data_IF_080014928686
#
_entry.id   IF_080014928686
#
_cell.length_a   1.000
_cell.length_b   1.000
_cell.length_c   1.000
_cell.angle_alpha   90.00
_cell.angle_beta   90.00
_cell.angle_gamma   90.00
#
_symmetry.space_group_name_H-M   'P 1'
#
loop_
_entity.id
_entity.type
_entity.pdbx_description
1 polymer ?
#
# COMPACT_ATOMS: atom_id res chain seq x y z
N UNK A 1 16.76 27.51 -26.95
CA UNK A 1 16.76 26.01 -27.91
C UNK A 1 17.85 25.53 -26.63
N UNK A 2 18.56 26.15 -26.30
CA UNK A 2 19.92 24.78 -25.94
C UNK A 2 19.19 24.69 -24.32
N UNK A 3 18.58 24.98 -23.59
CA UNK A 3 17.56 24.71 -22.30
C UNK A 3 16.64 23.23 -22.10
N UNK A 4 16.45 23.00 -23.91
CA UNK A 4 15.38 21.79 -23.77
C UNK A 4 16.35 20.39 -23.77
N UNK A 5 17.48 20.48 -24.43
CA UNK A 5 18.02 19.42 -24.49
C UNK A 5 18.37 18.24 -23.56
N UNK A 6 18.58 19.05 -22.55
CA UNK A 6 18.55 18.40 -20.95
C UNK A 6 17.68 17.45 -20.17
N UNK A 7 16.29 18.19 -20.59
CA UNK A 7 14.90 17.55 -20.46
C UNK A 7 14.57 16.49 -21.15
N UNK A 8 14.92 15.79 -21.72
CA UNK A 8 14.29 14.54 -22.64
C UNK A 8 15.26 13.07 -21.78
N UNK A 9 14.08 12.43 -21.46
CA UNK A 9 14.54 11.54 -21.11
C UNK A 9 15.23 10.34 -22.19
N UNK A 10 15.72 9.68 -21.29
CA UNK A 10 16.61 8.06 -22.19
C UNK A 10 15.44 7.87 -22.94
N UNK A 11 14.26 6.95 -22.62
CA UNK A 11 13.45 6.86 -23.62
C UNK A 11 12.48 7.65 -24.15
N UNK A 12 12.43 8.96 -24.12
CA UNK A 12 11.92 9.88 -25.42
C UNK A 12 12.66 10.38 -26.52
N UNK A 13 14.32 9.91 -26.07
CA UNK A 13 15.06 9.91 -27.13
C UNK A 13 14.89 8.88 -28.02
N UNK A 14 14.87 7.89 -27.46
CA UNK A 14 14.68 6.67 -28.45
C UNK A 14 13.20 6.69 -29.34
N UNK A 15 12.18 6.80 -28.91
CA UNK A 15 10.91 6.70 -29.76
C UNK A 15 10.37 7.80 -29.89
N UNK A 16 10.86 9.31 -29.51
CA UNK A 16 10.53 10.17 -29.84
C UNK A 16 9.64 10.70 -29.11
N UNK A 17 8.80 12.15 -29.28
CA UNK A 17 7.90 12.92 -28.45
C UNK A 17 6.21 11.63 -28.24
N UNK A 18 6.16 10.43 -29.02
CA UNK A 18 4.91 10.12 -29.26
C UNK A 18 4.46 8.99 -27.67
N UNK A 19 3.74 9.36 -26.96
CA UNK A 19 3.57 8.78 -25.41
C UNK A 19 3.14 7.36 -26.08
N UNK A 20 2.48 6.74 -26.80
CA UNK A 20 1.93 5.28 -26.34
C UNK A 20 2.92 4.28 -26.92
N UNK A 21 4.14 4.45 -27.74
CA UNK A 21 5.25 3.87 -27.70
C UNK A 21 5.62 3.61 -26.40
N UNK A 22 6.28 5.09 -25.93
CA UNK A 22 7.17 5.01 -24.80
C UNK A 22 5.96 4.42 -23.32
N UNK A 23 4.62 4.37 -23.51
CA UNK A 23 4.11 3.54 -22.13
C UNK A 23 4.68 1.95 -22.28
N UNK A 24 4.49 1.36 -23.83
CA UNK A 24 4.51 0.49 -24.10
C UNK A 24 5.83 -0.35 -23.94
N UNK A 25 7.03 0.63 -24.55
CA UNK A 25 8.07 0.05 -24.14
C UNK A 25 8.74 0.56 -22.57
N UNK A 26 7.93 1.71 -21.84
CA UNK A 26 8.34 1.81 -20.73
C UNK A 26 8.12 0.46 -19.90
N UNK A 27 6.64 0.23 -20.07
CA UNK A 27 6.22 -0.92 -19.36
C UNK A 27 7.01 -2.26 -19.74
N UNK A 28 7.22 -2.36 -20.36
CA UNK A 28 8.21 -3.55 -20.91
C UNK A 28 9.47 -4.00 -20.72
N UNK A 29 10.15 -2.86 -20.66
CA UNK A 29 10.76 -2.21 -19.78
C UNK A 29 11.23 -3.04 -18.09
N UNK A 30 10.01 -1.97 -17.67
CA UNK A 30 9.75 -2.27 -15.97
C UNK A 30 9.24 -4.35 -15.72
N UNK A 31 8.86 -4.45 -16.46
CA UNK A 31 8.42 -5.87 -16.41
C UNK A 31 9.52 -6.87 -16.77
N UNK A 32 10.60 -6.82 -17.59
CA UNK A 32 11.66 -7.49 -18.16
C UNK A 32 12.59 -7.25 -17.10
N UNK A 33 12.70 -5.52 -16.35
CA UNK A 33 13.86 -5.68 -15.47
C UNK A 33 13.26 -6.15 -14.44
N UNK A 34 11.87 -6.00 -13.96
CA UNK A 34 10.96 -6.86 -12.79
C UNK A 34 11.62 -8.23 -12.51
N UNK A 35 11.45 -8.80 -13.64
CA UNK A 35 11.94 -10.14 -13.82
C UNK A 35 13.03 -10.77 -13.82
N UNK A 36 14.07 -9.90 -14.32
CA UNK A 36 15.78 -9.90 -14.44
C UNK A 36 15.81 -10.17 -13.26
N UNK A 37 15.22 -9.14 -12.04
CA UNK A 37 15.60 -8.93 -10.98
C UNK A 37 15.56 -10.23 -10.12
N UNK A 38 14.48 -10.70 -9.99
CA UNK A 38 13.91 -12.19 -9.74
C UNK A 38 15.42 -12.72 -9.75
N UNK A 39 15.31 -13.23 -11.02
CA UNK A 39 16.40 -14.22 -10.70
C UNK A 39 17.77 -13.71 -10.37
N UNK A 40 18.17 -12.70 -10.33
CA UNK A 40 19.27 -12.22 -9.30
C UNK A 40 18.73 -12.45 -7.88
N UNK A 41 17.80 -12.20 -7.38
CA UNK A 41 17.57 -12.25 -5.92
C UNK A 41 17.39 -13.33 -5.84
N UNK A 42 16.90 -14.48 -6.17
CA UNK A 42 16.73 -15.80 -6.11
C UNK A 42 17.37 -16.26 -5.00
N UNK A 43 19.05 -16.47 -5.61
CA UNK A 43 20.05 -16.96 -4.37
C UNK A 43 20.04 -16.66 -3.10
N UNK A 44 19.53 -15.16 -3.18
CA UNK A 44 19.28 -14.01 -1.58
C UNK A 44 18.76 -14.85 -0.68
N UNK A 45 17.13 -15.55 -1.22
CA UNK A 45 16.52 -15.85 -0.65
C UNK A 45 15.30 -14.88 -0.73
N UNK A 46 15.64 -13.14 -1.06
CA UNK A 46 14.91 -12.54 -0.94
C UNK A 46 13.37 -12.50 -1.66
N UNK A 47 11.95 -11.95 -1.20
CA UNK A 47 10.89 -11.83 -1.98
C UNK A 47 11.04 -11.33 -3.28
N UNK A 48 10.15 -11.59 -4.05
CA UNK A 48 10.01 -11.17 -5.43
C UNK A 48 9.47 -9.78 -5.12
N UNK A 49 8.33 -8.92 -4.40
CA UNK A 49 8.34 -7.17 -4.00
C UNK A 49 9.63 -6.58 -3.90
N UNK A 50 10.80 -7.49 -3.63
CA UNK A 50 12.21 -7.06 -3.11
C UNK A 50 12.68 -6.26 -4.19
N UNK A 51 12.97 -7.72 -4.99
CA UNK A 51 13.90 -7.21 -6.11
C UNK A 51 12.56 -6.44 -7.42
N UNK A 52 11.58 -6.23 -7.35
CA UNK A 52 10.40 -5.97 -8.27
C UNK A 52 10.98 -3.97 -8.31
N UNK A 53 11.31 -4.12 -6.86
CA UNK A 53 11.59 -2.64 -5.99
C UNK A 53 12.70 -2.13 -6.40
N UNK A 54 13.89 -3.37 -6.16
CA UNK A 54 15.55 -2.82 -6.80
C UNK A 54 15.26 -2.52 -8.70
N UNK A 55 14.71 -3.08 -9.39
CA UNK A 55 14.38 -2.94 -10.26
C UNK A 55 13.60 -1.35 -10.62
N UNK A 56 12.70 -0.82 -9.96
CA UNK A 56 12.28 0.32 -9.89
C UNK A 56 13.77 1.61 -9.52
N UNK A 57 13.97 1.03 -8.43
CA UNK A 57 15.21 1.80 -8.30
C UNK A 57 16.49 2.02 -9.16
N UNK A 58 16.62 0.83 -9.72
CA UNK A 58 17.82 0.76 -11.18
C UNK A 58 17.46 1.84 -12.09
N UNK A 59 15.83 1.66 -12.46
CA UNK A 59 15.42 2.61 -13.50
C UNK A 59 14.92 3.78 -13.73
N UNK A 60 15.12 4.09 -12.19
CA UNK A 60 14.54 5.45 -11.73
C UNK A 60 16.07 6.41 -10.99
N UNK A 61 16.03 6.55 -9.85
CA UNK A 61 16.98 7.19 -9.32
C UNK A 61 19.01 6.53 -9.80
N UNK A 62 18.75 5.51 -10.08
CA UNK A 62 20.37 4.72 -10.27
C UNK A 62 20.89 5.49 -11.71
N UNK A 63 19.81 5.12 -12.55
CA UNK A 63 20.06 5.39 -14.10
C UNK A 63 19.85 7.48 -14.28
N UNK A 64 19.36 7.92 -13.08
CA UNK A 64 19.21 9.25 -13.34
C UNK A 64 20.38 9.74 -12.97
N UNK A 65 21.75 8.97 -11.91
CA UNK A 65 22.85 9.83 -11.66
C UNK A 65 23.34 9.71 -12.79
N UNK A 66 23.68 8.40 -13.86
CA UNK A 66 24.32 8.58 -15.09
C UNK A 66 23.68 9.23 -16.01
N UNK A 67 22.24 9.43 -16.35
CA UNK A 67 21.50 10.13 -17.42
C UNK A 67 20.40 10.93 -16.99
N UNK A 68 20.68 12.58 -16.93
CA UNK A 68 19.50 13.39 -16.79
C UNK A 68 18.67 13.35 -17.91
N UNK A 69 17.08 13.42 -17.76
CA UNK A 69 16.57 13.27 -16.22
C UNK A 69 16.15 11.73 -15.77
N UNK A 70 16.88 10.93 -16.36
CA UNK A 70 16.51 9.18 -16.24
C UNK A 70 16.01 8.19 -17.50
N UNK A 71 15.55 7.35 -16.90
CA UNK A 71 15.67 6.43 -18.06
C UNK A 71 13.64 6.51 -18.41
N UNK A 72 13.05 7.35 -18.04
CA UNK A 72 11.51 7.77 -17.89
C UNK A 72 11.46 8.93 -17.28
N UNK A 73 10.60 9.96 -18.04
CA UNK A 73 10.77 11.58 -17.30
C UNK A 73 9.67 11.33 -16.19
N UNK A 74 9.97 11.91 -15.01
CA UNK A 74 8.67 12.50 -14.14
C UNK A 74 7.05 12.72 -14.62
N UNK A 75 6.64 13.62 -15.40
CA UNK A 75 5.78 13.39 -16.71
C UNK A 75 5.04 12.45 -16.47
N UNK A 76 5.98 11.20 -17.31
CA UNK A 76 5.55 10.03 -17.32
C UNK A 76 5.17 8.75 -16.59
N UNK A 77 5.82 8.88 -16.26
CA UNK A 77 5.72 8.45 -14.51
C UNK A 77 4.28 8.89 -13.60
N UNK A 78 4.23 10.01 -14.03
CA UNK A 78 2.74 10.55 -13.57
C UNK A 78 1.35 10.48 -14.57
N UNK A 79 1.66 10.06 -15.62
CA UNK A 79 0.83 9.79 -16.68
C UNK A 79 0.71 8.45 -16.24
N UNK A 80 1.52 7.67 -15.89
CA UNK A 80 1.57 5.74 -16.11
C UNK A 80 0.52 5.60 -14.44
N UNK A 81 0.41 6.55 -13.62
CA UNK A 81 0.06 6.72 -11.86
C UNK A 81 -1.40 5.39 -12.35
N UNK A 82 -2.37 5.76 -13.35
CA UNK A 82 -3.46 4.93 -13.24
C UNK A 82 -3.16 3.28 -13.35
N UNK A 83 -1.96 3.02 -13.68
CA UNK A 83 -1.31 1.45 -13.71
C UNK A 83 -1.37 1.32 -12.47
N UNK A 84 -0.70 1.97 -11.20
CA UNK A 84 -0.75 1.92 -10.06
C UNK A 84 -1.67 1.77 -9.71
N UNK A 85 -3.41 2.66 -9.80
CA UNK A 85 -4.46 2.79 -8.96
C UNK A 85 -5.10 1.67 -9.33
N UNK A 86 -4.81 1.09 -10.51
CA UNK A 86 -5.49 0.16 -11.06
C UNK A 86 -5.41 -1.58 -10.40
N UNK A 87 -3.67 -1.31 -10.30
CA UNK A 87 -2.91 -2.83 -8.97
C UNK A 87 -3.19 -2.42 -7.96
N UNK A 88 -3.52 -1.39 -7.41
CA UNK A 88 -4.21 -1.31 -6.21
C UNK A 88 -5.21 -2.08 -5.90
N UNK A 89 -6.63 -1.93 -6.86
CA UNK A 89 -8.14 -2.35 -7.24
C UNK A 89 -7.24 -3.80 -6.89
N UNK A 90 -6.93 -4.23 -8.16
CA UNK A 90 -6.20 -5.76 -8.21
C UNK A 90 -6.15 -6.37 -6.96
N UNK A 91 -5.15 -5.64 -5.74
CA UNK A 91 -4.53 -6.03 -4.77
C UNK A 91 -6.13 -6.01 -3.62
N UNK A 92 -6.86 -4.99 -3.76
CA UNK A 92 -7.70 -4.84 -2.40
C UNK A 92 -8.82 -5.96 -2.92
N UNK A 93 -9.37 -5.78 -3.81
CA UNK A 93 -10.08 -6.80 -4.07
C UNK A 93 -9.80 -8.10 -3.62
N UNK A 94 -8.67 -8.79 -4.24
CA UNK A 94 -8.15 -10.20 -3.42
C UNK A 94 -7.76 -10.11 -2.20
N UNK A 95 -7.71 -9.27 -1.46
CA UNK A 95 -7.73 -9.10 0.53
C UNK A 95 -9.22 -8.73 1.10
N UNK A 96 -9.99 -8.22 -0.19
CA UNK A 96 -11.04 -8.42 0.73
C UNK A 96 -11.77 -9.60 0.61
N UNK A 97 -11.22 -10.91 0.15
CA UNK A 97 -11.76 -12.18 0.55
C UNK A 97 -11.37 -12.80 1.99
N UNK A 98 -10.42 -12.05 2.22
CA UNK A 98 -9.74 -12.63 3.97
C UNK A 98 -11.06 -12.18 4.82
N UNK A 99 -11.82 -11.67 4.74
CA UNK A 99 -12.98 -10.85 5.35
C UNK A 99 -14.18 -11.50 5.62
N UNK A 100 -13.72 -12.72 5.44
CA UNK A 100 -14.98 -13.59 6.11
C UNK A 100 -15.84 -13.55 6.68
N UNK A 101 -17.18 -13.79 6.86
CA UNK A 101 -17.76 -13.41 8.15
C UNK A 101 -17.77 -14.13 9.04
N UNK A 102 -17.87 -15.82 8.54
CA UNK A 102 -17.46 -16.48 9.57
C UNK A 102 -16.54 -17.01 10.17
N UNK A 103 -15.38 -16.45 9.29
CA UNK A 103 -13.77 -16.44 10.41
C UNK A 103 -14.14 -15.46 11.30
N UNK A 104 -14.52 -14.25 10.64
CA UNK A 104 -14.42 -12.99 11.83
C UNK A 104 -15.30 -13.42 12.84
N UNK A 105 -16.39 -13.54 13.01
CA UNK A 105 -17.60 -14.15 13.75
C UNK A 105 -16.47 -15.57 14.92
N UNK A 106 -15.60 -16.18 14.30
CA UNK A 106 -15.24 -17.04 15.25
C UNK A 106 -13.67 -16.63 16.01
N UNK A 107 -13.18 -15.72 14.84
CA UNK A 107 -11.97 -15.22 15.51
C UNK A 107 -12.57 -13.86 16.79
N UNK A 108 -13.93 -13.77 16.84
CA UNK A 108 -14.44 -12.74 17.76
C UNK A 108 -13.50 -11.65 17.74
N UNK A 109 -13.61 -11.04 18.54
CA UNK A 109 -13.08 -9.64 19.20
C UNK A 109 -11.93 -9.34 19.34
N UNK A 110 -10.64 -10.97 19.06
CA UNK A 110 -9.45 -10.33 19.29
C UNK A 110 -8.67 -10.02 17.57
N UNK A 111 -9.50 -9.96 17.08
CA UNK A 111 -8.64 -9.17 15.83
C UNK A 111 -8.86 -7.89 15.59
N UNK A 112 -10.52 -7.57 16.14
CA UNK A 112 -10.66 -5.89 16.23
C UNK A 112 -9.64 -5.52 17.30
N UNK A 113 -9.50 -6.18 18.43
CA UNK A 113 -8.41 -5.70 19.88
C UNK A 113 -6.75 -5.28 19.27
N UNK A 114 -6.54 -6.62 18.00
CA UNK A 114 -5.12 -6.58 17.91
C UNK A 114 -4.88 -5.30 17.07
N UNK A 115 -5.76 -4.99 16.07
CA UNK A 115 -5.89 -3.85 15.31
C UNK A 115 -6.12 -2.90 15.18
N UNK A 116 -6.68 -2.59 16.71
CA UNK A 116 -6.61 -1.33 17.27
C UNK A 116 -5.56 -0.99 18.16
N UNK A 117 -5.23 -1.45 19.28
CA UNK A 117 -3.90 -1.83 19.35
C UNK A 117 -2.73 -1.46 18.85
N UNK A 118 -2.36 -2.32 17.95
CA UNK A 118 -1.61 -1.98 16.94
C UNK A 118 -1.10 -0.46 16.19
N UNK A 119 -2.67 -0.31 15.56
CA UNK A 119 -2.77 1.01 15.00
C UNK A 119 -2.39 2.03 15.70
N UNK A 120 -3.16 2.36 16.79
CA UNK A 120 -3.20 3.01 17.97
C UNK A 120 -1.71 3.45 18.27
N UNK A 121 -1.32 2.39 18.79
CA UNK A 121 0.08 2.40 19.58
C UNK A 121 1.22 3.36 18.36
N UNK A 122 1.06 2.51 17.26
CA UNK A 122 2.18 3.08 16.28
C UNK A 122 1.99 4.38 16.13
N UNK A 123 1.03 4.88 15.75
CA UNK A 123 0.57 6.24 15.96
C UNK A 123 0.95 7.02 16.96
N UNK A 124 0.70 6.59 18.47
CA UNK A 124 1.28 7.68 19.33
C UNK A 124 2.65 7.49 19.69
N UNK A 125 3.08 6.62 19.30
CA UNK A 125 4.91 6.33 19.37
C UNK A 125 5.47 6.93 18.37
N UNK A 126 4.96 7.60 17.05
CA UNK A 126 5.45 8.01 16.06
C UNK A 126 4.77 9.45 16.48
N UNK A 127 3.45 10.12 16.88
CA UNK A 127 3.13 11.38 17.27
C UNK A 127 4.09 11.73 18.39
N UNK A 128 4.58 11.04 19.71
CA UNK A 128 5.15 11.28 20.56
C UNK A 128 6.54 11.64 20.11
N UNK A 129 7.19 11.02 19.18
CA UNK A 129 8.35 11.00 18.89
C UNK A 129 8.77 12.47 17.92
N UNK A 130 7.97 12.36 16.81
CA UNK A 130 7.79 13.57 15.83
C UNK A 130 7.64 15.05 16.44
N UNK A 131 6.83 14.97 17.67
CA UNK A 131 6.18 16.15 18.44
C UNK A 131 7.45 16.41 19.25
N UNK A 132 8.07 15.50 19.98
CA UNK A 132 9.76 16.03 20.57
C UNK A 132 10.99 16.32 19.64
N UNK A 133 10.95 15.82 18.50
CA UNK A 133 11.59 16.15 17.36
C UNK A 133 11.48 17.89 17.44
N UNK A 134 10.11 17.94 17.22
CA UNK A 134 9.58 19.23 16.50
C UNK A 134 9.99 20.23 17.96
N UNK A 135 9.92 20.12 18.94
CA UNK A 135 9.97 20.89 20.26
C UNK A 135 11.54 21.19 20.18
N UNK A 136 12.25 20.16 20.15
CA UNK A 136 13.82 20.29 19.69
C UNK A 136 14.58 20.64 18.55
N UNK A 137 13.99 20.95 16.97
CA UNK A 137 14.53 21.31 16.16
C UNK A 137 13.54 22.79 16.02
N UNK A 138 12.17 22.77 15.86
CA UNK A 138 11.60 23.85 15.51
C UNK A 138 10.51 23.35 13.97
N UNK A 139 11.19 22.17 13.67
CA UNK A 139 11.06 21.52 11.77
C UNK A 139 9.81 20.91 12.23
N UNK A 140 9.11 20.45 12.99
CA UNK A 140 7.92 20.04 12.70
C UNK A 140 6.72 20.52 13.69
N UNK A 141 5.87 20.94 13.62
CA UNK A 141 4.52 21.17 14.40
C UNK A 141 3.59 19.78 14.72
N UNK A 142 3.10 20.30 15.83
CA UNK A 142 2.40 19.11 16.31
C UNK A 142 0.79 18.72 15.74
N UNK A 143 0.92 19.51 14.52
CA UNK A 143 -0.28 19.16 13.70
C UNK A 143 0.11 17.92 12.89
N UNK A 144 1.40 18.59 12.29
CA UNK A 144 1.86 18.06 11.26
C UNK A 144 2.54 16.35 12.06
N UNK A 145 3.10 16.63 12.70
CA UNK A 145 3.22 15.28 13.35
C UNK A 145 1.74 14.33 13.91
N UNK A 146 0.91 14.73 13.78
CA UNK A 146 -0.14 14.28 14.34
C UNK A 146 -1.19 13.59 12.68
N UNK A 147 -0.50 14.17 11.38
CA UNK A 147 -0.65 13.80 10.25
C UNK A 147 0.32 12.22 10.15
N UNK A 148 1.41 12.53 10.18
CA UNK A 148 2.45 11.26 10.11
C UNK A 148 2.08 10.33 11.11
N UNK A 149 1.91 10.39 12.41
CA UNK A 149 1.02 9.44 13.04
C UNK A 149 0.34 9.02 12.39
N UNK A 150 -1.00 9.41 11.97
CA UNK A 150 -2.34 8.97 11.69
C UNK A 150 -1.42 8.10 9.87
N UNK A 151 -0.77 8.25 9.32
CA UNK A 151 -0.12 7.71 7.94
C UNK A 151 0.80 6.36 8.75
N UNK A 152 1.46 6.62 9.58
CA UNK A 152 2.17 5.44 10.34
C UNK A 152 1.33 4.59 10.55
N UNK A 153 -0.03 4.76 10.82
CA UNK A 153 -0.58 3.30 11.19
C UNK A 153 -1.30 2.80 10.33
N UNK A 154 -1.23 2.71 8.96
CA UNK A 154 -1.41 2.31 8.03
C UNK A 154 -0.41 0.74 7.20
N UNK A 155 -0.73 -0.19 7.22
CA UNK A 155 0.49 -1.66 6.39
C UNK A 155 0.37 -1.65 5.46
N UNK A 156 1.01 -2.14 4.26
CA UNK A 156 0.71 -2.33 3.00
C UNK A 156 0.08 -4.01 3.09
N UNK A 157 -0.77 -4.02 2.28
CA UNK A 157 -1.36 -5.80 2.28
C UNK A 157 -0.80 -6.16 0.87
N UNK A 158 -0.46 -6.00 0.45
CA UNK A 158 0.18 -6.43 -1.67
C UNK A 158 1.36 -6.73 -0.67
N UNK A 159 2.67 -5.84 -0.04
CA UNK A 159 3.81 -6.86 -0.10
C UNK A 159 4.06 -8.04 0.80
N UNK A 160 2.83 -8.00 2.13
CA UNK A 160 2.94 -9.01 2.89
C UNK A 160 2.12 -10.36 2.46
N UNK A 161 0.89 -9.80 1.52
CA UNK A 161 -0.04 -11.32 0.76
C UNK A 161 1.21 -11.52 -0.22
N UNK A 162 2.05 -10.66 -0.75
CA UNK A 162 2.66 -11.75 -1.79
C UNK A 162 3.95 -12.61 -1.67
N UNK A 163 4.44 -11.83 -0.34
CA UNK A 163 5.09 -12.66 0.61
C UNK A 163 4.53 -14.01 1.05
N UNK A 164 3.38 -13.92 1.28
CA UNK A 164 2.55 -15.16 1.58
C UNK A 164 1.96 -15.92 0.79
N UNK A 165 1.84 -15.77 -0.37
CA UNK A 165 2.07 -16.15 -1.92
C UNK A 165 3.22 -17.14 -2.17
N UNK A 166 4.56 -16.06 -1.91
CA UNK A 166 5.31 -16.70 -2.65
C UNK A 166 6.24 -18.03 -1.59
N UNK A 167 5.81 -17.92 -0.51
CA UNK A 167 6.29 -18.89 0.58
C UNK A 167 5.25 -20.01 0.66
N UNK A 168 3.53 -19.80 0.21
CA UNK A 168 2.66 -21.00 0.00
C UNK A 168 2.35 -21.05 1.69
N UNK A 169 2.61 -19.89 2.33
CA UNK A 169 2.03 -20.14 3.92
C UNK A 169 0.78 -20.73 4.11
N UNK A 170 0.26 -21.13 5.07
CA UNK A 170 -1.32 -21.21 5.21
C UNK A 170 -0.99 -21.22 7.08
N UNK A 171 -2.45 -21.55 7.39
CA UNK A 171 -2.99 -21.10 8.94
C UNK A 171 -3.30 -20.40 9.49
N UNK A 172 -3.83 -20.19 10.50
CA UNK A 172 -4.44 -19.24 11.47
C UNK A 172 -3.39 -18.00 11.58
N UNK A 173 -2.03 -18.26 12.25
CA UNK A 173 -1.55 -17.35 11.81
C UNK A 173 -1.41 -16.17 10.95
N UNK A 174 -1.36 -17.04 9.62
CA UNK A 174 -1.33 -16.24 8.49
C UNK A 174 -2.82 -15.49 8.41
N UNK A 175 -4.28 -16.10 8.36
CA UNK A 175 -5.66 -15.37 8.90
C UNK A 175 -5.13 -14.50 9.87
N UNK A 176 -4.44 -14.12 10.38
CA UNK A 176 -4.80 -12.91 11.33
C UNK A 176 -3.83 -12.02 11.04
N UNK A 177 -2.60 -12.47 10.31
CA UNK A 177 -2.15 -11.48 8.92
C UNK A 177 -2.71 -10.71 8.97
N UNK A 178 -3.66 -11.78 7.78
CA UNK A 178 -4.24 -11.02 6.57
C UNK A 178 -5.90 -9.56 6.83
N UNK A 179 -6.07 -11.03 7.81
CA UNK A 179 -7.72 -9.48 8.54
C UNK A 179 -6.47 -8.57 9.44
N UNK A 180 -5.50 -8.69 9.89
CA UNK A 180 -5.49 -7.44 10.79
C UNK A 180 -4.64 -6.22 9.79
N UNK A 181 -4.40 -6.78 9.04
CA UNK A 181 -3.74 -5.70 8.16
C UNK A 181 -4.87 -5.10 7.29
N UNK A 182 -5.92 -6.06 6.80
CA UNK A 182 -7.11 -5.50 6.09
C UNK A 182 -7.92 -4.44 6.66
N UNK A 183 -7.77 -4.52 8.43
CA UNK A 183 -8.80 -3.74 9.06
C UNK A 183 -7.86 -2.65 9.73
N UNK A 184 -6.62 -2.70 9.17
CA UNK A 184 -5.43 -1.59 9.75
C UNK A 184 -5.77 -0.22 8.77
N UNK A 185 -6.23 -0.62 7.49
CA UNK A 185 -6.20 0.39 6.33
C UNK A 185 -7.55 1.23 6.95
N UNK A 186 -8.49 0.76 7.02
CA UNK A 186 -9.86 1.61 8.09
C UNK A 186 -9.21 2.55 9.14
N UNK A 187 -8.36 1.62 10.20
CA UNK A 187 -7.98 2.89 11.15
C UNK A 187 -7.33 3.98 10.56
N UNK A 188 -5.93 3.60 9.79
CA UNK A 188 -5.44 5.03 9.64
C UNK A 188 -6.22 5.81 8.54
N UNK A 189 -7.23 5.34 7.92
CA UNK A 189 -8.11 6.53 7.12
C UNK A 189 -8.67 6.86 7.99
N UNK A 190 -9.18 6.72 9.12
CA UNK A 190 -10.19 7.14 9.71
C UNK A 190 -9.22 8.61 10.87
N UNK A 191 -7.97 8.01 11.37
CA UNK A 191 -6.90 8.81 11.62
C UNK A 191 -5.98 9.88 10.86
N UNK A 192 -5.67 9.70 9.70
CA UNK A 192 -5.73 10.07 8.73
C UNK A 192 -6.47 11.42 8.14
N UNK A 193 -8.08 11.57 8.15
CA UNK A 193 -9.12 12.15 8.07
C UNK A 193 -9.45 13.00 9.42
N UNK A 194 -9.05 12.12 10.78
CA UNK A 194 -9.19 13.20 11.87
C UNK A 194 -8.02 14.37 11.83
N UNK A 195 -6.58 14.01 11.26
CA UNK A 195 -5.67 14.61 11.62
C UNK A 195 -5.70 15.61 10.04
N UNK A 196 -6.27 15.61 8.90
CA UNK A 196 -6.42 16.44 8.12
C UNK A 196 -7.53 17.72 8.47
N UNK A 197 -8.23 16.92 8.95
CA UNK A 197 -9.50 18.10 9.56
C UNK A 197 -8.62 18.95 10.93
N UNK A 198 -7.99 18.67 11.36
CA UNK A 198 -7.27 19.19 12.84
C UNK A 198 -6.20 20.53 12.27
N UNK A 199 -5.36 20.29 10.90
CA UNK A 199 -4.77 21.03 9.66
C UNK A 199 -5.15 21.62 9.45
N UNK A 200 -6.26 22.24 8.66
CA UNK A 200 -7.03 22.40 7.57
C UNK A 200 -7.97 23.79 8.20
N UNK A 201 -8.41 23.20 9.68
CA UNK A 201 -9.70 23.99 11.03
C UNK A 201 -9.28 25.13 10.80
N UNK A 202 -8.06 25.92 10.54
CA UNK A 202 -7.06 26.82 11.42
C UNK A 202 -7.64 27.87 9.68
N UNK A 203 -7.47 27.52 8.37
CA UNK A 203 -8.25 28.54 7.22
C UNK A 203 -8.92 28.11 7.10
N UNK A 204 -9.83 27.54 7.56
CA UNK A 204 -11.41 27.30 7.20
C UNK A 204 -12.69 28.09 7.70
N UNK A 205 -13.18 28.97 7.21
CA UNK A 205 -15.23 29.45 7.69
C UNK A 205 -15.91 28.69 7.81
N UNK A 206 -15.51 26.94 7.66
CA UNK A 206 -16.36 25.42 7.60
C UNK A 206 -16.43 25.29 9.34
N UNK A 207 -18.11 25.08 9.87
CA UNK A 207 -17.60 24.30 11.10
C UNK A 207 -16.77 23.32 11.02
N UNK A 208 -15.85 23.23 12.05
CA UNK A 208 -14.74 22.23 11.93
C UNK A 208 -15.26 20.79 12.42
N UNK A 209 -16.72 20.51 12.95
CA UNK A 209 -17.64 19.28 12.58
C UNK A 209 -17.50 18.61 11.18
N UNK A 210 -17.68 19.60 10.25
CA UNK A 210 -17.81 19.13 8.65
C UNK A 210 -16.71 18.78 8.19
N UNK A 211 -15.47 19.51 8.11
CA UNK A 211 -14.32 18.57 7.92
C UNK A 211 -14.07 17.68 8.32
N UNK A 212 -14.77 17.00 9.70
CA UNK A 212 -14.33 15.90 10.10
C UNK A 212 -15.19 14.71 9.41
N UNK A 213 -16.13 14.98 9.41
CA UNK A 213 -17.64 14.44 9.35
C UNK A 213 -17.76 13.57 7.74
N UNK A 214 -16.73 14.48 6.75
CA UNK A 214 -16.94 14.42 5.55
C UNK A 214 -16.20 13.72 4.80
N UNK A 215 -15.31 13.63 5.21
CA UNK A 215 -14.36 12.38 4.95
C UNK A 215 -14.67 10.64 5.45
N UNK A 216 -15.39 11.54 6.87
CA UNK A 216 -15.92 9.68 7.46
C UNK A 216 -16.91 9.22 6.50
N UNK A 217 -17.84 9.88 6.45
CA UNK A 217 -18.83 9.75 5.12
C UNK A 217 -18.50 9.45 3.79
N UNK A 218 -17.59 10.14 3.29
CA UNK A 218 -17.24 9.61 1.66
C UNK A 218 -16.74 8.29 2.33
N UNK A 219 -16.32 7.54 3.15
CA UNK A 219 -15.11 6.32 3.46
C UNK A 219 -16.60 5.45 3.81
N UNK A 220 -17.19 6.12 4.14
CA UNK A 220 -18.22 5.20 4.93
C UNK A 220 -19.15 4.95 3.64
N UNK A 221 -19.41 5.68 2.76
CA UNK A 221 -19.89 5.57 1.36
C UNK A 221 -19.32 4.58 0.23
N UNK A 222 -17.96 5.01 0.39
CA UNK A 222 -17.10 4.17 -0.26
C UNK A 222 -17.53 3.10 -0.24
N UNK A 223 -17.30 2.19 0.95
CA UNK A 223 -17.71 1.25 1.82
C UNK A 223 -19.03 0.45 1.29
N UNK A 224 -20.12 1.16 1.57
CA UNK A 224 -21.23 0.60 1.37
C UNK A 224 -21.29 0.62 -0.27
N UNK A 225 -20.99 1.65 -0.84
CA UNK A 225 -21.11 1.03 -2.72
C UNK A 225 -20.74 -0.27 -2.60
N UNK A 226 -19.25 -0.32 -2.62
CA UNK A 226 -18.11 -1.66 -2.93
C UNK A 226 -19.39 -2.80 -2.20
N UNK A 227 -19.70 -2.87 -0.89
CA UNK A 227 -20.83 -3.96 -0.74
C UNK A 227 -21.94 -4.05 -1.70
N UNK A 228 -22.53 -3.32 -2.14
CA UNK A 228 -24.00 -3.09 -3.33
C UNK A 228 -23.06 -4.00 -4.39
N UNK A 229 -22.20 -3.33 -4.66
CA UNK A 229 -21.75 -4.09 -6.53
C UNK A 229 -20.57 -5.10 -6.21
N UNK A 230 -20.49 -5.53 -4.95
CA UNK A 230 -19.61 -6.56 -4.76
C UNK A 230 -21.12 -7.91 -4.57
N UNK A 231 -22.06 -7.81 -4.21
CA UNK A 231 -23.32 -8.55 -4.35
C UNK A 231 -23.92 -8.22 -5.34
N UNK A 232 -24.05 -7.41 -6.22
CA UNK A 232 -24.67 -7.45 -7.79
C UNK A 232 -23.56 -7.68 -8.52
N UNK A 233 -22.37 -8.04 -8.29
CA UNK A 233 -21.43 -8.59 -8.89
C UNK A 233 -21.70 -10.52 -9.06
N UNK A 234 -21.67 -10.81 -7.94
CA UNK A 234 -21.97 -12.20 -7.48
C UNK A 234 -23.13 -12.53 -8.09
N UNK A 235 -24.78 -11.59 -8.49
CA UNK A 235 -25.53 -12.30 -8.80
C UNK A 235 -25.51 -12.05 -10.51
N UNK A 236 -24.80 -11.38 -11.42
CA UNK A 236 -23.98 -11.38 -12.61
C UNK A 236 -23.04 -12.46 -12.48
N UNK A 237 -21.87 -12.31 -12.27
CA UNK A 237 -21.00 -13.63 -12.37
C UNK A 237 -21.49 -14.94 -12.07
N UNK A 238 -22.23 -15.54 -11.11
CA UNK A 238 -22.31 -16.55 -10.58
C UNK A 238 -23.92 -17.02 -11.40
N UNK A 239 -24.29 -16.89 -12.58
CA UNK A 239 -25.53 -16.86 -13.46
C UNK A 239 -24.96 -18.48 -14.36
N UNK A 240 -25.82 -19.72 -13.92
CA UNK A 240 -25.28 -21.06 -15.25
C UNK A 240 -24.98 -20.60 -16.41
N UNK A 241 -24.11 -21.71 -16.61
CA UNK A 241 -23.38 -21.09 -18.04
C UNK A 241 -22.43 -20.09 -18.21
N UNK A 242 -21.99 -19.47 -17.46
CA UNK A 242 -20.94 -18.30 -17.27
C UNK A 242 -20.02 -19.00 -17.60
N UNK A 243 -18.85 -18.78 -18.93
CA UNK A 243 -17.54 -19.23 -19.13
C UNK A 243 -16.52 -18.95 -17.71
N UNK A 244 -15.34 -19.30 -17.36
CA UNK A 244 -14.04 -18.84 -16.89
C UNK A 244 -13.88 -17.18 -17.12
N UNK A 245 -13.61 -17.30 -18.47
CA UNK A 245 -13.42 -15.67 -18.86
C UNK A 245 -14.39 -14.61 -19.02
N UNK A 246 -15.80 -15.18 -18.92
CA UNK A 246 -16.75 -13.91 -19.09
C UNK A 246 -16.89 -13.47 -17.34
N UNK A 247 -16.64 -14.19 -16.56
CA UNK A 247 -16.05 -13.75 -15.15
C UNK A 247 -15.49 -13.32 -14.58
N UNK A 248 -14.20 -13.04 -15.33
CA UNK A 248 -12.82 -12.79 -15.07
C UNK A 248 -13.12 -11.49 -15.60
N UNK A 249 -13.54 -11.21 -16.75
CA UNK A 249 -13.68 -10.05 -18.05
C UNK A 249 -14.99 -8.75 -16.59
N UNK A 250 -15.85 -9.06 -16.49
CA UNK A 250 -17.24 -8.80 -15.62
C UNK A 250 -16.22 -8.31 -14.59
N UNK A 251 -15.36 -9.21 -13.74
CA UNK A 251 -15.04 -8.68 -12.40
C UNK A 251 -14.01 -7.53 -12.85
N UNK A 252 -13.04 -7.06 -13.84
CA UNK A 252 -12.52 -6.65 -14.07
C UNK A 252 -13.56 -5.00 -14.46
N UNK A 253 -14.39 -5.68 -15.07
CA UNK A 253 -15.13 -4.14 -15.52
C UNK A 253 -15.67 -3.31 -14.40
N UNK A 254 -16.11 -4.34 -13.43
CA UNK A 254 -16.31 -3.85 -12.08
C UNK A 254 -15.39 -2.78 -11.40
N UNK A 255 -14.06 -3.37 -10.99
CA UNK A 255 -12.94 -3.07 -10.68
C UNK A 255 -12.68 -1.37 -10.99
N UNK A 256 -13.16 -1.62 -12.56
CA UNK A 256 -12.00 -0.67 -13.18
C UNK A 256 -13.67 0.51 -13.30
N UNK A 257 -15.25 0.58 -13.26
CA UNK A 257 -16.09 0.93 -12.70
C UNK A 257 -15.93 1.77 -11.82
N UNK A 258 -15.81 0.69 -11.07
CA UNK A 258 -15.74 1.34 -9.12
C UNK A 258 -14.99 2.68 -9.14
N UNK A 259 -13.56 2.10 -9.90
CA UNK A 259 -12.08 2.99 -9.06
C UNK A 259 -12.29 4.10 -10.13
N UNK A 260 -12.89 4.07 -11.31
CA UNK A 260 -12.83 5.80 -12.07
C UNK A 260 -13.96 6.52 -11.37
N UNK A 261 -15.14 5.86 -10.72
CA UNK A 261 -16.36 6.37 -10.15
C UNK A 261 -15.62 6.92 -8.53
N UNK A 262 -15.11 6.21 -7.85
CA UNK A 262 -14.33 6.73 -6.70
C UNK A 262 -13.49 7.61 -6.71
N UNK A 263 -12.50 7.93 -8.20
CA UNK A 263 -11.91 8.80 -8.20
C UNK A 263 -12.93 10.54 -8.85
N UNK A 264 -14.07 10.49 -9.50
CA UNK A 264 -15.05 11.52 -9.87
C UNK A 264 -15.56 11.91 -8.76
N UNK A 265 -15.98 11.26 -7.33
CA UNK A 265 -16.92 11.77 -6.24
C UNK A 265 -15.11 11.88 -5.16
N UNK A 266 -14.05 11.38 -5.65
CA UNK A 266 -12.65 12.14 -4.34
C UNK A 266 -13.04 10.87 -3.39
N UNK A 267 -13.44 9.99 -3.46
CA UNK A 267 -13.63 8.40 -2.80
C UNK A 267 -11.77 8.11 -2.41
N UNK A 268 -11.86 6.99 -1.42
CA UNK A 268 -10.90 6.18 -1.50
C UNK A 268 -11.50 4.72 -2.56
N UNK A 269 -10.73 4.85 -3.81
CA UNK A 269 -11.32 3.54 -4.20
C UNK A 269 -10.75 2.04 -3.18
N UNK A 270 -10.10 1.92 -2.63
CA UNK A 270 -9.38 0.93 -1.91
C UNK A 270 -10.03 0.18 -1.07
N UNK A 271 -10.50 0.77 -0.21
CA UNK A 271 -11.81 0.57 1.05
C UNK A 271 -12.77 0.29 -0.26
N UNK A 272 -13.69 0.43 -0.99
CA UNK A 272 -14.47 -0.07 -1.69
C UNK A 272 -14.83 -1.08 -2.15
N UNK A 273 -13.46 -1.20 -2.99
CA UNK A 273 -13.09 -2.16 -3.59
C UNK A 273 -12.43 -3.43 -2.91
N UNK A 274 -12.06 -3.32 -1.75
CA UNK A 274 -12.07 -4.82 -0.56
C UNK A 274 -13.25 -4.92 -0.19
N UNK A 275 -14.45 -3.81 0.09
CA UNK A 275 -15.73 -4.52 0.35
C UNK A 275 -16.17 -4.97 -0.56
N UNK A 276 -15.89 -4.78 -2.32
CA UNK A 276 -16.25 -5.68 -2.81
C UNK A 276 -16.17 -7.02 -3.15
N UNK A 277 -15.15 -6.79 -2.76
CA UNK A 277 -14.46 -8.27 -2.63
C UNK A 277 -15.04 -9.41 -1.50
N UNK A 278 -15.23 -8.55 0.08
CA UNK A 278 -15.45 -9.22 1.49
C UNK A 278 -17.04 -9.27 0.74
N UNK A 279 -18.00 -8.70 -0.03
CA UNK A 279 -19.26 -9.23 -0.16
C UNK A 279 -19.56 -9.98 -0.93
N UNK A 280 -18.55 -10.30 -2.03
CA UNK A 280 -18.73 -11.09 -3.43
C UNK A 280 -18.67 -12.61 -2.59
N UNK A 281 -17.21 -12.54 -1.54
CA UNK A 281 -17.02 -14.16 -1.01
C UNK A 281 -18.02 -14.26 0.31
N UNK A 282 -18.28 -13.47 1.30
CA UNK A 282 -19.74 -13.86 1.87
C UNK A 282 -20.81 -14.49 1.44
N UNK A 283 -21.59 -14.10 -0.01
CA UNK A 283 -22.61 -14.07 -0.84
C UNK A 283 -22.22 -15.24 -1.50
N UNK A 284 -21.14 -15.20 -2.05
CA UNK A 284 -20.55 -16.68 -3.08
C UNK A 284 -20.19 -17.82 -2.86
N UNK A 285 -19.37 -17.52 -1.61
CA UNK A 285 -18.39 -18.76 -1.04
C UNK A 285 -17.62 -19.37 -1.80
N UNK A 286 -17.69 -18.91 -3.22
CA UNK A 286 -16.19 -19.17 -4.11
C UNK A 286 -15.21 -18.33 -4.43
N UNK A 287 -13.72 -18.89 -4.20
CA UNK A 287 -13.31 -18.31 -4.08
C UNK A 287 -12.55 -18.55 -5.65
N UNK A 288 -12.72 -19.50 -6.53
CA UNK A 288 -12.25 -19.20 -7.82
C UNK A 288 -12.13 -17.98 -8.68
N UNK A 289 -13.28 -17.25 -8.68
CA UNK A 289 -12.45 -15.58 -9.03
C UNK A 289 -11.75 -15.31 -8.64
N UNK A 290 -11.50 -15.47 -7.28
CA UNK A 290 -9.82 -14.66 -6.59
C UNK A 290 -8.94 -15.37 -7.33
N UNK A 291 -9.00 -16.91 -7.52
CA UNK A 291 -7.85 -17.31 -7.79
C UNK A 291 -7.65 -16.96 -9.65
N UNK A 292 -8.37 -16.91 -10.42
CA UNK A 292 -8.62 -16.06 -11.60
C UNK A 292 -8.19 -14.76 -11.55
N UNK A 293 -8.24 -13.95 -10.72
CA UNK A 293 -7.52 -12.59 -10.59
C UNK A 293 -5.87 -12.69 -9.98
N UNK A 294 -5.88 -13.65 -9.02
CA UNK A 294 -4.68 -14.07 -8.49
C UNK A 294 -3.74 -13.56 -10.10
N UNK A 295 -3.69 -14.88 -10.72
CA UNK A 295 -3.77 -15.41 -12.24
C UNK A 295 -3.05 -14.20 -12.82
N UNK A 296 -3.85 -13.43 -13.16
CA UNK A 296 -4.05 -12.18 -13.94
C UNK A 296 -3.09 -11.05 -13.29
N UNK A 297 -3.04 -11.17 -12.21
CA UNK A 297 -2.74 -9.91 -11.36
C UNK A 297 -0.86 -9.60 -11.25
N UNK A 298 -0.14 -10.57 -11.43
CA UNK A 298 1.23 -10.51 -11.23
C UNK A 298 1.94 -9.50 -12.00
N UNK A 299 1.38 -9.04 -13.28
CA UNK A 299 1.90 -7.48 -14.58
C UNK A 299 1.43 -6.91 -13.12
N UNK A 300 0.65 -6.38 -13.09
CA UNK A 300 -0.13 -4.85 -12.47
C UNK A 300 1.03 -5.21 -10.96
N UNK A 301 1.09 -6.13 -10.45
CA UNK A 301 1.96 -6.00 -9.25
C UNK A 301 3.61 -5.74 -9.35
N UNK A 302 3.70 -6.31 -10.41
CA UNK A 302 5.05 -5.90 -10.95
C UNK A 302 5.77 -4.43 -11.36
N UNK A 303 4.74 -4.00 -12.40
CA UNK A 303 4.14 -2.93 -12.66
C UNK A 303 4.35 -1.72 -11.46
N UNK A 304 3.43 -2.03 -10.05
CA UNK A 304 3.19 -1.49 -8.69
C UNK A 304 4.54 -1.10 -8.31
N UNK A 305 5.41 -2.24 -8.30
CA UNK A 305 6.56 -2.24 -7.35
C UNK A 305 7.65 -1.32 -7.75
N UNK A 306 7.89 -1.84 -9.20
CA UNK A 306 8.71 -1.34 -10.03
C UNK A 306 8.62 0.28 -10.16
N UNK A 307 7.55 0.98 -10.07
CA UNK A 307 6.71 1.96 -10.28
C UNK A 307 7.40 3.05 -8.65
N UNK A 308 6.99 2.19 -7.91
CA UNK A 308 7.03 2.87 -6.40
C UNK A 308 8.87 3.03 -6.37
N UNK A 309 9.62 2.29 -6.81
CA UNK A 309 11.26 2.11 -6.67
C UNK A 309 11.48 3.08 -7.21
N UNK A 310 11.19 3.41 -8.50
CA UNK A 310 11.35 4.38 -9.79
C UNK A 310 10.98 5.72 -8.73
N UNK A 311 9.97 6.13 -8.06
CA UNK A 311 9.37 7.54 -7.49
C UNK A 311 10.59 7.78 -6.71
N UNK A 312 11.81 6.92 -5.67
CA UNK A 312 12.46 7.77 -5.12
C UNK A 312 13.30 8.59 -5.27
N UNK A 313 13.41 9.74 -4.38
CA UNK A 313 14.02 10.88 -4.49
C UNK A 313 15.62 11.18 -3.66
N UNK A 314 16.50 10.54 -4.36
CA UNK A 314 17.92 10.84 -3.61
C UNK A 314 18.18 11.60 -3.07
N UNK A 315 18.07 12.73 -3.76
CA UNK A 315 18.48 14.08 -3.50
C UNK A 315 17.43 14.41 -1.59
N UNK A 316 16.08 14.06 -1.64
CA UNK A 316 15.02 14.01 -0.68
C UNK A 316 15.58 13.52 0.47
N UNK A 317 16.02 12.05 0.19
CA UNK A 317 17.09 11.30 1.06
C UNK A 317 17.85 12.38 1.52
N UNK A 318 18.74 13.13 1.04
CA UNK A 318 19.78 13.82 1.23
C UNK A 318 19.64 14.94 2.96
N UNK A 319 18.51 15.61 2.38
CA UNK A 319 17.98 16.91 2.70
C UNK A 319 17.40 16.26 4.37
N UNK A 320 16.57 15.50 4.28
CA UNK A 320 15.50 15.24 5.34
C UNK A 320 15.38 13.67 5.75
N UNK A 321 16.36 13.30 5.34
CA UNK A 321 16.44 11.34 5.19
C UNK A 321 16.89 11.33 6.59
N UNK A 322 17.44 11.67 7.67
CA UNK A 322 16.80 11.86 9.22
C UNK A 322 15.72 11.53 9.87
N UNK A 323 14.98 12.80 9.11
CA UNK A 323 13.80 12.26 10.27
C UNK A 323 12.69 11.18 9.59
N UNK A 324 12.92 10.82 8.25
CA UNK A 324 12.54 9.52 7.46
C UNK A 324 12.91 8.41 7.92
N UNK A 325 14.56 8.69 8.33
CA UNK A 325 15.07 7.30 9.49
C UNK A 325 14.60 7.26 10.31
N UNK A 326 14.66 7.87 11.48
CA UNK A 326 14.04 8.20 12.66
C UNK A 326 12.52 7.61 12.48
N UNK A 327 11.32 8.03 11.57
CA UNK A 327 10.04 7.78 10.94
C UNK A 327 10.09 6.48 11.43
N UNK A 328 10.83 5.93 9.91
CA UNK A 328 11.21 4.31 9.71
C UNK A 328 11.24 3.83 11.26
N UNK A 329 12.27 3.73 11.90
CA UNK A 329 12.25 2.64 12.81
C UNK A 329 11.61 2.76 14.24
N UNK A 330 10.74 4.34 14.03
CA UNK A 330 9.86 4.73 15.38
C UNK A 330 8.68 4.14 15.37
N UNK A 331 8.20 3.58 13.73
CA UNK A 331 7.20 3.25 13.39
C UNK A 331 6.92 1.77 13.64
N UNK A 332 8.37 1.07 13.49
CA UNK A 332 8.41 -0.45 13.23
C UNK A 332 8.50 -0.94 15.21
N UNK A 333 9.14 0.00 15.64
CA UNK A 333 8.87 -0.33 17.59
C UNK A 333 7.63 -0.23 17.70
N UNK A 334 6.69 0.94 17.17
CA UNK A 334 5.35 1.29 17.64
C UNK A 334 4.76 0.24 16.93
N UNK A 335 4.55 -0.86 15.70
CA UNK A 335 3.81 -1.62 15.18
C UNK A 335 4.18 -2.85 15.77
N UNK A 336 5.53 -3.23 15.92
CA UNK A 336 6.13 -4.52 16.95
C UNK A 336 5.33 -4.35 18.43
N UNK A 337 5.44 -3.16 19.07
CA UNK A 337 4.90 -3.11 20.27
C UNK A 337 3.36 -2.94 20.36
N UNK A 338 2.57 -2.58 19.80
CA UNK A 338 1.16 -2.55 19.43
C UNK A 338 0.64 -3.72 19.08
N UNK A 339 0.82 -4.57 18.00
CA UNK A 339 0.85 -5.69 17.37
C UNK A 339 1.47 -6.79 18.70
N UNK A 340 1.76 -6.80 19.72
CA UNK A 340 2.71 -7.91 20.75
C UNK A 340 1.39 -7.23 22.08
N UNK A 341 1.24 -6.20 22.51
CA UNK A 341 0.23 -6.04 23.37
C UNK A 341 -1.32 -5.88 22.72
N UNK A 342 -1.54 -5.24 21.86
CA UNK A 342 -2.78 -6.58 21.36
C UNK A 342 -3.08 -7.42 21.22
N UNK A 343 -2.20 -8.53 21.20
CA UNK A 343 -2.43 -10.07 21.17
C UNK A 343 -2.14 -10.40 21.99
N UNK A 344 -1.52 -9.67 23.45
CA UNK A 344 -2.07 -10.00 24.57
C UNK A 344 -2.87 -9.96 25.67
N UNK A 345 -3.63 -8.70 25.13
CA UNK A 345 -5.06 -8.04 25.48
C UNK A 345 -6.06 -8.86 25.02
N UNK A 346 -5.83 -9.19 23.76
CA UNK A 346 -6.93 -10.18 22.96
C UNK A 346 -6.45 -11.65 23.46
N UNK A 347 -5.91 -12.35 24.11
CA UNK A 347 -5.60 -13.10 24.79
C UNK A 347 -5.34 -14.10 23.34
N UNK A 348 -4.36 -14.08 22.71
CA UNK A 348 -4.41 -14.29 21.28
C UNK A 348 -3.09 -15.68 21.82
N UNK A 349 -2.83 -16.31 20.16
CA UNK A 349 -1.51 -17.69 20.19
C UNK A 349 -0.27 -16.72 20.50
N UNK A 350 0.48 -17.45 21.24
CA UNK A 350 2.10 -16.98 21.19
C UNK A 350 2.36 -16.48 20.05
N UNK A 351 2.78 -17.32 18.89
CA UNK A 351 3.01 -17.44 18.06
C UNK A 351 2.50 -15.33 17.04
N UNK A 352 1.40 -15.77 17.28
CA UNK A 352 1.00 -13.76 17.21
C UNK A 352 1.25 -12.75 18.37
N UNK A 353 1.50 -13.12 19.34
CA UNK A 353 2.41 -12.21 20.63
C UNK A 353 3.79 -11.75 19.89
N UNK A 354 4.56 -13.26 19.64
CA UNK A 354 5.80 -12.79 19.00
C UNK A 354 6.24 -12.11 17.78
N UNK A 355 5.51 -12.94 16.87
CA UNK A 355 6.18 -12.44 15.43
C UNK A 355 5.06 -11.91 14.56
N UNK A 356 3.30 -11.75 14.79
CA UNK A 356 2.79 -10.74 14.35
C UNK A 356 3.30 -9.40 13.76
N UNK A 357 4.15 -8.83 14.83
CA UNK A 357 4.66 -7.15 14.38
C UNK A 357 5.52 -7.56 13.29
N UNK A 358 6.24 -8.52 12.98
CA UNK A 358 7.32 -8.52 12.25
C UNK A 358 6.42 -8.11 10.82
N UNK A 359 5.52 -9.03 10.57
CA UNK A 359 4.60 -9.22 9.64
C UNK A 359 4.23 -7.72 9.11
N UNK A 360 3.74 -6.62 10.03
CA UNK A 360 3.07 -5.61 10.03
C UNK A 360 3.68 -4.43 9.33
N UNK A 361 5.19 -4.76 9.15
CA UNK A 361 6.57 -3.85 8.65
C UNK A 361 6.19 -2.87 7.21
N UNK A 362 5.90 -3.88 6.71
CA UNK A 362 5.48 -3.50 5.22
C UNK A 362 4.81 -2.26 5.22
N UNK A 363 5.11 -1.18 4.70
CA UNK A 363 4.26 0.43 4.60
C UNK A 363 4.26 0.69 3.16
N UNK A 364 3.44 0.89 1.79
CA UNK A 364 3.72 1.13 0.49
C UNK A 364 2.27 1.75 0.21
N UNK A 365 1.56 1.38 -0.51
CA UNK A 365 0.54 1.83 -1.20
C UNK A 365 -0.42 3.04 -1.17
N UNK A 366 -1.19 2.53 0.48
CA UNK A 366 -2.09 3.04 1.22
C UNK A 366 -1.48 4.23 1.43
N UNK A 367 -0.13 4.55 2.23
CA UNK A 367 0.37 5.74 2.85
C UNK A 367 0.81 6.60 1.61
N UNK A 368 1.38 5.99 1.09
CA UNK A 368 1.99 6.70 -0.33
C UNK A 368 0.80 7.36 -1.11
N UNK A 369 -0.74 6.94 -1.14
CA UNK A 369 -1.96 7.60 -1.09
C UNK A 369 -2.61 8.91 -0.55
N UNK A 370 -2.12 8.32 0.78
CA UNK A 370 -2.38 8.85 2.09
C UNK A 370 -2.07 10.27 1.96
N UNK A 371 -0.34 10.05 1.64
CA UNK A 371 0.70 11.28 1.55
C UNK A 371 0.28 12.31 -0.06
N UNK A 372 0.20 11.62 -0.86
CA UNK A 372 -0.27 11.88 -1.97
C UNK A 372 -1.20 13.20 -1.84
N UNK A 373 -2.48 12.86 -1.17
CA UNK A 373 -3.82 13.32 -0.92
C UNK A 373 -3.29 14.78 0.24
N UNK A 374 -2.74 14.25 1.18
CA UNK A 374 -2.26 15.07 2.38
C UNK A 374 -1.45 15.97 1.61
N UNK A 375 -0.19 15.89 0.46
CA UNK A 375 0.41 16.93 -0.07
C UNK A 375 -0.36 18.08 -0.78
N UNK A 376 -1.43 17.47 -1.08
CA UNK A 376 -1.95 17.98 -1.72
C UNK A 376 -3.27 19.30 -1.35
N UNK A 377 -3.65 18.79 0.07
CA UNK A 377 -4.69 19.23 0.49
C UNK A 377 -3.67 20.04 1.61
N UNK A 378 -2.43 19.89 1.76
CA UNK A 378 -1.58 20.96 2.28
C UNK A 378 -1.16 21.91 1.81
N UNK A 379 -0.76 21.91 0.27
CA UNK A 379 -0.50 22.95 -0.67
C UNK A 379 -1.98 23.82 -0.55
N UNK A 380 -3.12 23.11 -1.18
CA UNK A 380 -4.43 24.19 -0.87
C UNK A 380 -4.53 24.95 0.41
N UNK A 381 -3.91 24.27 1.06
CA UNK A 381 -4.25 24.87 2.86
C UNK A 381 -3.08 26.36 2.91
N UNK A 382 -2.12 26.48 2.08
CA UNK A 382 -1.30 27.40 1.69
C UNK A 382 -0.24 26.65 2.50
N UNK A 383 0.41 25.52 2.46
CA UNK A 383 0.92 24.98 3.72
C UNK A 383 2.59 24.54 2.39
N UNK A 384 2.92 24.75 1.30
CA UNK A 384 3.85 24.32 0.63
C UNK A 384 4.81 23.51 1.61
N UNK A 385 5.69 23.69 2.38
CA UNK A 385 6.79 23.46 3.12
C UNK A 385 6.33 21.59 4.06
N UNK A 386 5.10 22.16 4.12
CA UNK A 386 4.73 21.16 5.07
C UNK A 386 4.26 19.62 3.92
N UNK A 387 3.55 20.46 2.72
CA UNK A 387 3.33 19.30 2.29
C UNK A 387 4.72 18.82 0.96
N UNK A 388 5.67 19.25 0.83
CA UNK A 388 6.81 18.44 0.08
C UNK A 388 7.82 17.79 1.17
N UNK A 389 7.63 18.24 3.03
CA UNK A 389 8.29 17.44 3.89
C UNK A 389 7.18 16.36 3.94
N UNK A 390 5.88 16.41 3.70
CA UNK A 390 5.19 14.70 4.61
C UNK A 390 5.45 14.09 3.30
N UNK A 391 5.54 14.32 1.71
CA UNK A 391 6.27 13.56 0.28
C UNK A 391 7.43 13.13 1.21
N UNK A 392 8.08 13.88 1.35
CA UNK A 392 9.54 13.44 1.30
C UNK A 392 9.57 12.34 2.26
N UNK A 393 9.54 12.71 3.92
CA UNK A 393 9.42 11.53 4.43
C UNK A 393 8.53 10.32 4.15
N UNK A 394 7.34 10.36 3.77
CA UNK A 394 6.64 9.37 3.44
C UNK A 394 7.37 8.29 2.32
N UNK A 395 7.68 8.93 1.17
CA UNK A 395 8.17 8.37 0.15
C UNK A 395 9.83 7.75 0.31
N UNK A 396 10.35 8.34 0.93
CA UNK A 396 11.58 8.20 1.46
C UNK A 396 11.60 6.98 2.22
N UNK A 397 11.10 6.57 3.42
CA UNK A 397 10.30 5.94 4.86
C UNK A 397 9.91 4.88 3.60
N UNK A 398 8.67 5.19 2.88
CA UNK A 398 8.02 3.99 1.96
C UNK A 398 8.98 2.83 1.39
N UNK A 399 9.91 3.26 0.37
CA UNK A 399 11.03 2.56 -0.39
C UNK A 399 11.80 1.94 1.15
N UNK A 400 12.21 2.11 1.93
CA UNK A 400 12.86 1.20 3.13
C UNK A 400 12.06 0.38 3.65
N UNK A 401 10.80 0.50 4.13
CA UNK A 401 9.57 -0.14 4.30
C UNK A 401 9.12 -1.71 3.07
N UNK A 402 9.73 -1.10 1.91
CA UNK A 402 9.22 -2.14 1.08
C UNK A 402 10.69 -3.21 0.75
N UNK A 403 11.66 -1.94 0.87
CA UNK A 403 12.60 -3.19 1.21
C UNK A 403 13.24 -3.96 1.95
N UNK A 404 12.83 -3.67 3.89
CA UNK A 404 12.98 -4.44 5.08
C UNK A 404 11.55 -5.19 5.02
N UNK A 405 10.89 -4.68 4.77
CA UNK A 405 9.28 -5.33 5.00
C UNK A 405 8.91 -6.81 4.33
N UNK A 406 8.82 -6.82 3.18
CA UNK A 406 8.86 -8.23 3.05
C UNK A 406 9.69 -9.36 3.18
N UNK A 407 10.93 -8.98 3.62
CA UNK A 407 12.37 -10.27 4.39
C UNK A 407 11.55 -10.05 5.77
N UNK A 408 10.83 -8.83 6.17
CA UNK A 408 10.76 -9.20 7.81
C UNK A 408 9.31 -10.19 8.10
N UNK A 409 8.61 -9.70 6.92
CA UNK A 409 7.26 -10.78 6.82
C UNK A 409 8.05 -12.15 6.65
N UNK A 410 8.33 -12.10 5.93
CA UNK A 410 9.34 -13.70 5.50
C UNK A 410 9.57 -14.59 6.91
N UNK A 411 10.07 -13.52 7.50
CA UNK A 411 10.99 -13.91 8.76
C UNK A 411 9.94 -14.09 9.68
N UNK A 412 8.66 -13.04 9.97
CA UNK A 412 7.93 -14.05 10.79
C UNK A 412 6.94 -15.36 10.41
N UNK A 413 6.96 -15.16 9.07
CA UNK A 413 6.03 -16.45 8.48
C UNK A 413 7.43 -18.10 8.72
N UNK A 414 8.19 -17.88 8.89
CA UNK A 414 9.08 -19.31 9.37
C UNK A 414 9.51 -19.35 10.85
N UNK A 415 9.45 -17.81 11.75
CA UNK A 415 9.72 -18.50 13.07
C UNK A 415 8.36 -18.78 13.59
N UNK A 416 6.99 -18.42 13.22
CA UNK A 416 5.64 -19.01 13.42
C UNK A 416 5.44 -20.34 12.85
N UNK A 417 6.43 -20.78 11.88
CA UNK A 417 5.88 -22.18 11.07
C UNK A 417 5.16 -22.38 10.49
N UNK A 418 4.61 -21.35 9.75
CA UNK A 418 3.60 -21.06 8.86
C UNK A 418 3.99 -21.16 7.93
N UNK A 419 5.14 -21.79 7.64
CA UNK A 419 6.45 -21.56 6.63
C UNK A 419 6.59 -22.84 6.19
N UNK A 420 5.99 -23.78 5.41
CA UNK A 420 6.79 -24.84 4.84
C UNK A 420 7.86 -24.71 4.10
N UNK A 421 9.17 -24.92 4.65
CA UNK A 421 10.59 -25.56 3.89
C UNK A 421 10.12 -26.69 3.23
N UNK A 422 9.26 -26.06 1.75
CA UNK A 422 9.50 -27.60 0.76
C UNK A 422 11.45 -27.67 0.57
N UNK A 423 11.68 -28.86 0.94
CA UNK A 423 13.30 -29.55 0.86
C UNK A 423 13.15 -29.89 -0.81
N UNK A 424 13.24 -28.76 -1.34
CA UNK A 424 13.84 -28.85 -2.84
C UNK A 424 14.87 -29.78 -3.04
N UNK A 425 15.03 -30.76 -2.69
CA UNK A 425 16.15 -31.97 -3.20
C UNK A 425 15.85 -32.55 -4.64
N UNK A 426 14.58 -32.45 -5.07
CA UNK A 426 13.99 -32.65 -6.39
C UNK A 426 14.07 -31.62 -7.44
N UNK A 427 15.32 -31.04 -8.12
CA UNK A 427 15.67 -30.96 -9.11
C UNK A 427 17.06 -30.76 -9.43
N UNK A 428 17.25 -31.67 -9.15
CA UNK A 428 19.16 -31.65 -10.10
C UNK A 428 19.10 -32.09 -11.75
#
# INVERSE_FOLDING_TARGET
>A
MFFKIYSVSLLEKIVGENIIPMILIGVSVMLLMGFLLTRLTKPLKLPNVTAYIFAGIILGPVLKIFYKPGFISKEMINSMGFLTDLSLAFIAFGVGRFLKLDVLKKSGNKIIIITLFESLIAALVVFLTMFLIGKATGLIEWKFALLLAAIASATAPASTMMTIRQTKSKGDFVNTILQVVTLDDAVSLILFSVSMAVITADGSNKSGVMVILLPILMTILSVVIGLILGVLLHLIVNRPNRSVDNRLILTVAFLMIFSGVAFLIEVSPLLGVMAMGMAYINVSKDESLFRQIEYFSPIFLTIFFVMSGMRLELESLATIGWIGIVYFVVRIIGKYGGATLGSVAAKSTENNKKYLGLALIPQAGVSLGLAASGSAALLAAGLPNEAIMLSTIIISSGVLYEIFGPPSAKLSLYLSKSYEISDDKSVK
#
